data_IF_965432906668
#
_entry.id   IF_965432906668
#
_cell.length_a   1.000
_cell.length_b   1.000
_cell.length_c   1.000
_cell.angle_alpha   90.00
_cell.angle_beta   90.00
_cell.angle_gamma   90.00
#
_symmetry.space_group_name_H-M   'P 1'
#
loop_
_entity.id
_entity.type
_entity.pdbx_description
1 polymer ?
#
# COMPACT_ATOMS: atom_id res chain seq x y z
N UNK A 1 7.29 -18.55 -14.82
CA UNK A 1 6.85 -19.54 -13.67
C UNK A 1 5.51 -19.28 -12.87
N UNK A 2 5.15 -19.89 -12.77
CA UNK A 2 3.61 -19.20 -12.18
C UNK A 2 3.36 -20.22 -10.86
N UNK A 3 3.26 -19.29 -9.19
CA UNK A 3 3.22 -20.20 -8.12
C UNK A 3 1.62 -20.49 -8.41
N UNK A 4 1.98 -22.09 -7.55
CA UNK A 4 0.66 -22.31 -7.24
C UNK A 4 -0.77 -21.50 -6.06
N UNK A 5 -1.73 -21.61 -6.32
CA UNK A 5 -2.83 -20.61 -5.36
C UNK A 5 -2.78 -20.50 -4.13
N UNK A 6 -2.33 -21.70 -3.53
CA UNK A 6 -1.73 -21.93 -2.01
C UNK A 6 -0.37 -21.57 -1.50
N UNK A 7 0.38 -21.19 -2.95
CA UNK A 7 1.86 -20.69 -2.63
C UNK A 7 1.29 -18.92 -2.85
N UNK A 8 0.63 -18.94 -3.10
CA UNK A 8 0.70 -17.20 -3.45
C UNK A 8 -0.31 -16.73 -2.34
N UNK A 9 -1.20 -17.33 -2.18
CA UNK A 9 -2.03 -17.10 -0.73
C UNK A 9 -0.55 -16.79 0.51
N UNK A 10 -0.05 -17.77 0.88
CA UNK A 10 1.38 -17.70 1.79
C UNK A 10 2.11 -16.49 1.30
N UNK A 11 2.62 -15.91 0.57
CA UNK A 11 3.48 -15.42 -0.24
C UNK A 11 3.06 -14.34 0.47
N UNK A 12 2.14 -13.71 0.17
CA UNK A 12 1.06 -12.30 0.49
C UNK A 12 1.25 -12.07 1.72
N UNK A 13 0.98 -13.21 2.68
CA UNK A 13 0.90 -13.19 4.18
C UNK A 13 2.21 -12.46 4.57
N UNK A 14 3.41 -13.32 4.10
CA UNK A 14 4.77 -12.94 4.20
C UNK A 14 5.28 -11.64 4.11
N UNK A 15 4.82 -10.91 2.94
CA UNK A 15 5.43 -10.14 2.69
C UNK A 15 4.36 -8.84 2.95
N UNK A 16 3.49 -8.93 2.79
CA UNK A 16 2.41 -8.13 3.20
C UNK A 16 1.68 -8.00 5.25
N UNK A 17 1.76 -8.69 5.76
CA UNK A 17 1.70 -8.94 7.01
C UNK A 17 2.88 -9.10 7.97
N UNK A 18 3.87 -9.90 7.84
CA UNK A 18 5.05 -10.27 8.26
C UNK A 18 6.21 -9.56 7.64
N UNK A 19 6.21 -8.82 6.52
CA UNK A 19 6.60 -7.41 6.29
C UNK A 19 8.44 -8.34 5.79
N UNK A 20 8.77 -9.37 5.59
CA UNK A 20 9.36 -10.46 5.06
C UNK A 20 9.76 -9.47 3.29
N UNK A 21 10.95 -9.37 2.85
CA UNK A 21 11.53 -9.05 1.81
C UNK A 21 10.96 -9.70 0.46
N UNK A 22 9.89 -9.44 -0.59
CA UNK A 22 9.96 -9.93 -1.51
C UNK A 22 11.19 -11.30 -1.69
N UNK A 23 12.20 -10.40 -1.90
CA UNK A 23 13.51 -11.06 -2.43
C UNK A 23 13.83 -12.37 -1.76
N UNK A 24 13.68 -12.13 -0.20
CA UNK A 24 13.90 -13.15 0.87
C UNK A 24 13.22 -14.32 0.54
N UNK A 25 11.30 -14.45 0.09
CA UNK A 25 10.51 -15.44 -0.02
C UNK A 25 11.28 -16.19 -0.98
N UNK A 26 11.62 -14.96 -2.57
CA UNK A 26 12.30 -15.97 -3.76
C UNK A 26 13.45 -16.79 -3.31
N UNK A 27 14.52 -16.25 -2.71
CA UNK A 27 15.43 -17.39 -2.23
C UNK A 27 15.21 -18.41 -1.68
N UNK A 28 14.17 -18.10 -0.66
CA UNK A 28 13.41 -19.66 0.12
C UNK A 28 12.70 -20.69 -0.95
N UNK A 29 11.82 -19.76 -1.97
CA UNK A 29 11.24 -20.88 -2.61
C UNK A 29 11.91 -21.13 -3.84
N UNK A 30 13.09 -20.62 -4.23
CA UNK A 30 14.14 -20.93 -5.09
C UNK A 30 13.33 -20.45 -6.89
N UNK A 31 13.03 -19.82 -6.59
CA UNK A 31 12.24 -18.92 -7.85
C UNK A 31 12.66 -17.49 -8.01
N UNK A 32 12.85 -17.09 -9.07
CA UNK A 32 12.52 -15.47 -9.68
C UNK A 32 11.89 -14.35 -8.85
N UNK A 33 12.69 -13.40 -8.03
CA UNK A 33 11.76 -12.23 -7.61
C UNK A 33 10.60 -11.80 -8.26
N UNK A 34 10.45 -11.76 -9.61
CA UNK A 34 9.20 -11.22 -10.19
C UNK A 34 8.20 -12.74 -10.24
N UNK A 35 8.45 -13.99 -9.73
CA UNK A 35 7.44 -14.60 -9.77
C UNK A 35 6.95 -14.70 -8.56
N UNK A 36 7.41 -14.16 -7.64
CA UNK A 36 7.24 -13.78 -6.16
C UNK A 36 6.49 -12.12 -5.76
N UNK A 37 6.80 -11.18 -6.57
CA UNK A 37 6.03 -9.84 -6.69
C UNK A 37 4.62 -10.26 -7.64
N UNK A 38 4.93 -10.55 -8.46
CA UNK A 38 3.76 -10.84 -9.25
C UNK A 38 2.26 -11.34 -8.54
N UNK A 39 2.54 -12.81 -7.76
CA UNK A 39 1.65 -13.14 -6.97
C UNK A 39 1.68 -12.35 -5.98
N UNK A 40 2.21 -11.55 -5.15
CA UNK A 40 1.89 -10.97 -3.89
C UNK A 40 1.51 -9.48 -4.44
N UNK A 41 1.70 -8.96 -5.80
CA UNK A 41 0.57 -7.45 -6.34
C UNK A 41 -0.94 -8.16 -6.98
N UNK A 42 -0.74 -9.41 -7.28
CA UNK A 42 -2.29 -9.64 -7.55
C UNK A 42 -3.22 -10.31 -6.78
N UNK A 43 -3.03 -10.93 -5.78
CA UNK A 43 -3.29 -11.73 -4.80
C UNK A 43 -3.66 -10.42 -3.39
N UNK A 44 -2.58 -9.45 -3.70
CA UNK A 44 -3.12 -8.14 -2.93
C UNK A 44 -3.96 -7.35 -3.06
N UNK A 45 -3.99 -7.06 -4.73
CA UNK A 45 -5.16 -5.92 -4.71
C UNK A 45 -6.56 -6.99 -4.77
N UNK A 46 -6.32 -7.94 -5.17
CA UNK A 46 -8.16 -8.52 -5.10
C UNK A 46 -8.36 -8.79 -3.43
N UNK A 47 -7.18 -8.74 -2.13
CA UNK A 47 -7.95 -8.95 -1.09
C UNK A 47 -7.96 -7.08 -0.43
N UNK A 48 -7.63 -6.24 -1.25
CA UNK A 48 -7.73 -4.65 -1.23
C UNK A 48 -9.38 -4.46 -1.62
N UNK A 49 -9.27 -5.03 -2.92
CA UNK A 49 -10.96 -5.04 -3.87
C UNK A 49 -11.70 -5.69 -3.18
N UNK A 50 -11.33 -6.73 -1.48
CA UNK A 50 -12.78 -7.62 -1.40
C UNK A 50 -13.10 -6.95 0.07
N UNK A 51 -11.72 -6.37 0.74
CA UNK A 51 -11.98 -5.97 1.98
C UNK A 51 -12.42 -4.34 2.01
N UNK A 52 -13.60 -4.10 1.39
CA UNK A 52 -14.48 -2.71 1.84
C UNK A 52 -14.88 -2.17 3.13
N UNK A 53 -14.31 -3.01 4.34
CA UNK A 53 -14.89 -2.29 5.78
C UNK A 53 -13.47 -2.22 6.66
N UNK A 54 -12.24 -2.43 5.43
CA UNK A 54 -10.80 -2.10 6.18
C UNK A 54 -10.82 -0.62 7.36
N UNK A 55 -10.68 0.21 6.76
CA UNK A 55 -11.24 1.57 7.28
C UNK A 55 -12.19 1.70 7.95
N UNK A 56 -13.38 1.85 7.33
CA UNK A 56 -14.49 2.08 8.34
C UNK A 56 -14.81 3.60 7.64
N UNK A 57 -15.62 4.02 8.95
CA UNK A 57 -15.76 5.78 8.59
C UNK A 57 -14.69 6.41 9.14
N UNK A 58 -14.31 7.45 8.75
CA UNK A 58 -13.19 8.27 8.80
C UNK A 58 -13.85 9.83 9.05
N UNK A 59 -13.46 9.66 10.72
CA UNK A 59 -13.68 11.08 11.69
C UNK A 59 -12.46 12.25 11.29
N UNK A 60 -11.50 12.22 11.10
CA UNK A 60 -10.75 12.88 11.26
C UNK A 60 -9.26 12.61 10.13
N UNK A 61 -9.08 13.26 9.10
CA UNK A 61 -8.02 12.64 7.98
C UNK A 61 -6.53 13.90 8.45
N UNK A 62 -5.42 12.88 8.35
CA UNK A 62 -4.38 13.08 8.89
C UNK A 62 -3.53 12.98 7.31
N UNK A 63 -2.28 14.43 7.25
CA UNK A 63 -1.26 14.22 5.70
C UNK A 63 -0.59 14.09 6.65
N UNK A 64 0.69 13.15 5.94
CA UNK A 64 1.99 13.49 5.79
C UNK A 64 2.44 13.09 4.79
N UNK A 65 4.05 13.90 4.60
CA UNK A 65 4.82 13.86 3.57
C UNK A 65 5.98 13.14 3.52
N UNK A 66 6.18 12.07 2.70
CA UNK A 66 7.58 11.22 3.00
C UNK A 66 8.27 11.44 1.83
N UNK A 67 9.55 11.20 1.96
CA UNK A 67 10.66 11.16 1.28
C UNK A 67 10.77 9.62 0.94
N UNK A 68 10.30 8.96 -0.18
CA UNK A 68 9.99 7.79 -0.38
C UNK A 68 11.01 7.22 -0.76
N UNK A 69 12.42 7.82 -1.62
CA UNK A 69 13.12 7.39 -2.19
C UNK A 69 13.66 8.40 -3.27
N UNK A 70 14.84 8.06 -3.78
CA UNK A 70 15.96 8.90 -4.30
C UNK A 70 15.75 7.70 -5.65
N UNK A 71 15.36 8.22 -7.02
CA UNK A 71 15.87 7.55 -8.31
C UNK A 71 16.66 7.78 -9.25
N UNK A 72 17.49 7.14 -10.19
CA UNK A 72 18.25 7.67 -11.01
C UNK A 72 19.42 8.07 -10.30
N UNK A 73 20.82 8.39 -11.27
CA UNK A 73 21.99 9.00 -11.27
C UNK A 73 22.10 10.11 -10.30
N UNK A 74 21.34 11.14 -10.90
CA UNK A 74 21.21 12.18 -9.92
C UNK A 74 19.89 12.73 -8.82
N UNK A 75 19.89 10.87 -8.48
CA UNK A 75 18.72 10.89 -6.51
C UNK A 75 18.09 12.03 -7.04
N UNK A 76 16.95 11.76 -7.84
CA UNK A 76 15.50 12.74 -7.88
C UNK A 76 14.93 12.18 -6.46
N UNK A 77 14.67 12.99 -5.94
CA UNK A 77 13.80 13.12 -4.97
C UNK A 77 12.24 12.55 -4.67
N UNK A 78 12.24 11.42 -4.85
CA UNK A 78 10.40 10.69 -4.79
C UNK A 78 9.87 11.04 -3.60
N UNK A 79 8.82 11.84 -3.79
CA UNK A 79 7.79 12.05 -2.49
C UNK A 79 6.85 11.39 -2.58
N UNK A 80 6.28 10.81 -1.26
CA UNK A 80 5.01 10.33 -1.14
C UNK A 80 3.99 11.22 -0.40
N UNK A 81 2.87 11.22 -0.14
CA UNK A 81 1.75 11.92 0.70
C UNK A 81 1.07 10.46 1.59
N UNK A 82 1.26 10.36 2.73
CA UNK A 82 -0.27 9.23 3.12
C UNK A 82 -1.00 10.41 3.61
N UNK A 83 -2.65 9.49 3.23
CA UNK A 83 -3.30 9.53 3.52
C UNK A 83 -3.85 8.58 4.59
N UNK A 84 -4.14 9.24 5.70
CA UNK A 84 -4.59 8.48 7.35
C UNK A 84 -5.68 8.89 7.78
N UNK A 85 -6.49 8.24 8.36
CA UNK A 85 -7.49 8.59 9.40
C UNK A 85 -6.84 8.31 10.54
N UNK A 86 -6.94 9.43 11.23
CA UNK A 86 -5.59 9.34 11.92
C UNK A 86 -6.50 8.79 13.59
N UNK A 87 -7.75 8.64 13.44
CA UNK A 87 -8.81 7.96 14.36
C UNK A 87 -9.20 8.89 15.45
N UNK A 88 -9.64 8.12 16.37
CA UNK A 88 -10.42 8.32 18.18
C UNK A 88 -10.07 7.84 19.16
N UNK A 89 -10.39 8.38 20.33
CA UNK A 89 -10.70 7.52 21.51
C UNK A 89 -10.62 6.33 21.27
N UNK A 90 -9.29 5.37 21.37
CA UNK A 90 -10.00 3.81 21.11
C UNK A 90 -9.79 3.56 19.81
N UNK A 91 -9.52 3.84 18.93
CA UNK A 91 -9.36 3.49 17.40
C UNK A 91 -7.70 3.69 17.18
N UNK A 92 -7.40 3.35 16.59
CA UNK A 92 -5.68 2.94 16.10
C UNK A 92 -6.65 3.92 14.43
N UNK A 93 -4.87 4.76 14.45
CA UNK A 93 -4.45 5.45 13.01
C UNK A 93 -4.74 4.00 12.00
N UNK A 94 -5.41 4.25 10.79
CA UNK A 94 -5.47 3.19 9.65
C UNK A 94 -4.71 4.14 8.34
N UNK A 95 -3.89 4.46 7.27
CA UNK A 95 -3.67 4.62 6.34
C UNK A 95 -4.89 4.00 5.25
N UNK A 96 -5.54 4.88 4.71
CA UNK A 96 -6.16 4.84 4.03
C UNK A 96 -5.56 4.73 2.36
N UNK A 97 -4.81 5.40 1.67
CA UNK A 97 -4.08 5.61 1.12
C UNK A 97 -2.57 6.49 0.62
N UNK A 98 -2.36 6.22 -0.67
CA UNK A 98 -0.62 6.78 -0.51
C UNK A 98 -0.68 7.70 -2.02
N UNK A 99 -0.69 8.69 -1.94
CA UNK A 99 -0.88 10.31 -3.20
C UNK A 99 0.76 10.07 -3.45
N UNK A 100 0.97 9.91 -4.68
CA UNK A 100 2.42 10.22 -5.28
C UNK A 100 2.93 12.00 -4.96
N UNK A 101 3.84 11.92 -4.82
CA UNK A 101 4.53 13.54 -4.73
C UNK A 101 3.88 13.95 -3.36
N UNK A 102 4.21 15.55 -3.12
CA UNK A 102 4.32 16.33 -1.92
C UNK A 102 3.67 17.65 -1.99
N UNK A 103 2.91 17.52 -3.17
CA UNK A 103 1.91 18.63 -3.87
C UNK A 103 0.93 19.19 -3.27
N UNK A 104 -0.07 20.08 -2.45
CA UNK A 104 -1.43 19.88 -1.84
C UNK A 104 -2.34 19.94 -3.17
N UNK A 105 -2.04 20.31 -4.27
CA UNK A 105 -2.79 20.00 -5.42
C UNK A 105 -3.43 18.37 -5.44
N UNK A 106 -2.22 17.42 -5.73
CA UNK A 106 -2.26 16.08 -6.24
C UNK A 106 -3.59 15.36 -5.08
N UNK A 107 -3.45 15.99 -3.64
CA UNK A 107 -4.28 15.59 -2.61
C UNK A 107 -5.66 16.00 -2.50
N UNK A 108 -5.63 17.12 -2.89
CA UNK A 108 -7.37 18.11 -3.15
C UNK A 108 -8.04 16.97 -4.60
N UNK A 109 -6.72 16.63 -5.93
CA UNK A 109 -7.52 15.81 -7.05
C UNK A 109 -8.26 14.88 -5.99
N UNK A 110 -7.08 14.32 -5.31
CA UNK A 110 -7.41 12.66 -4.56
C UNK A 110 -8.85 13.09 -3.57
N UNK A 111 -9.06 13.92 -3.11
CA UNK A 111 -10.02 14.11 -2.12
C UNK A 111 -11.32 14.22 -3.24
N UNK A 112 -11.24 15.63 -4.08
CA UNK A 112 -12.34 15.49 -4.68
C UNK A 112 -13.00 14.23 -5.46
N UNK A 113 -12.05 13.16 -5.79
CA UNK A 113 -12.67 12.06 -5.98
C UNK A 113 -13.14 11.07 -5.49
N UNK A 114 -12.85 11.10 -3.96
CA UNK A 114 -14.02 10.66 -2.89
C UNK A 114 -15.71 11.07 -3.21
N UNK A 115 -16.13 10.24 -2.88
CA UNK A 115 -17.58 9.75 -3.00
C UNK A 115 -18.27 10.96 -2.18
N UNK A 116 -19.15 11.56 -2.09
CA UNK A 116 -20.17 12.82 -1.90
C UNK A 116 -20.56 12.52 -0.34
N UNK A 117 -20.54 10.83 0.07
CA UNK A 117 -21.07 10.29 1.81
C UNK A 117 -19.57 10.73 2.37
N UNK A 118 -18.27 10.72 2.00
CA UNK A 118 -16.76 10.72 2.73
C UNK A 118 -16.65 12.57 2.67
N UNK A 119 -17.45 13.33 1.87
CA UNK A 119 -17.07 14.59 1.86
C UNK A 119 -17.50 15.53 3.01
#
# INVERSE_FOLDING_TARGET
>A
MALTDRAGRWVVKQVGDLGRTVNEIAVELGCDWRTVNDAVLAYGEALLEADTERVGAVDALGLDETLFNRTGEWHVQQWCTSVVDVGGPGRTAKLIDIVEGRSAIKTLEWLDEQPEAWK
#
